data_IF_434514465486
#
_entry.id   IF_434514465486
#
_cell.length_a   1.000
_cell.length_b   1.000
_cell.length_c   1.000
_cell.angle_alpha   90.00
_cell.angle_beta   90.00
_cell.angle_gamma   90.00
#
_symmetry.space_group_name_H-M   'P 1'
#
loop_
_entity.id
_entity.type
_entity.pdbx_description
1 polymer ?
#
# COMPACT_ATOMS: atom_id res chain seq x y z
N UNK A 1 11.37 -8.67 -7.11
CA UNK A 1 11.53 -7.89 -6.30
C UNK A 1 10.47 -6.81 -5.17
N UNK A 2 9.49 -7.01 -5.48
CA UNK A 2 8.45 -6.76 -4.61
C UNK A 2 8.30 -7.48 -3.54
N UNK A 3 8.27 -8.58 -3.46
CA UNK A 3 8.09 -9.50 -2.35
C UNK A 3 9.33 -8.93 -1.20
N UNK A 4 10.73 -9.00 -1.78
CA UNK A 4 11.89 -8.33 -0.93
C UNK A 4 11.35 -7.03 0.09
N UNK A 5 10.63 -5.80 -0.85
CA UNK A 5 9.98 -4.97 -0.36
C UNK A 5 9.13 -5.33 0.67
N UNK A 6 8.30 -6.20 0.52
CA UNK A 6 6.98 -6.71 1.36
C UNK A 6 8.11 -6.92 3.02
N UNK A 7 9.01 -7.64 2.40
CA UNK A 7 9.81 -8.41 3.39
C UNK A 7 10.17 -6.89 4.22
N UNK A 8 11.21 -6.12 3.61
CA UNK A 8 11.56 -4.77 4.52
C UNK A 8 10.32 -3.85 5.08
N UNK A 9 9.39 -3.92 4.56
CA UNK A 9 8.24 -3.08 5.29
C UNK A 9 7.85 -3.81 6.56
N UNK A 10 8.12 -5.02 6.33
CA UNK A 10 7.63 -5.91 7.99
C UNK A 10 8.80 -6.05 8.86
N UNK A 11 9.95 -5.69 8.74
CA UNK A 11 11.13 -5.98 9.25
C UNK A 11 11.22 -4.15 10.24
N UNK A 12 10.37 -3.40 9.32
CA UNK A 12 10.77 -1.78 9.99
C UNK A 12 9.26 -1.84 10.75
N UNK A 13 9.00 -2.92 10.79
CA UNK A 13 7.35 -2.85 11.64
C UNK A 13 6.21 -2.25 11.38
N UNK A 14 6.08 -1.83 9.85
CA UNK A 14 5.28 -1.57 9.08
C UNK A 14 4.47 -2.89 8.48
N UNK A 15 2.68 -2.77 8.59
CA UNK A 15 1.92 -3.70 8.25
C UNK A 15 2.41 -3.76 6.59
N UNK A 16 2.46 -5.40 6.58
CA UNK A 16 2.80 -5.63 4.74
C UNK A 16 1.79 -4.83 3.94
N UNK A 17 0.53 -4.99 4.73
CA UNK A 17 -0.69 -4.66 4.02
C UNK A 17 -0.98 -3.34 3.10
N UNK A 18 0.27 -2.25 4.33
CA UNK A 18 0.15 -1.01 3.16
C UNK A 18 0.86 -0.48 2.39
N UNK A 19 1.76 -1.73 1.67
CA UNK A 19 2.35 -1.38 0.62
C UNK A 19 1.54 -2.66 -0.79
N UNK A 20 1.06 -2.24 -1.56
CA UNK A 20 0.57 -3.25 -2.80
C UNK A 20 0.85 -2.57 -4.11
N UNK A 21 1.48 -3.71 -4.74
CA UNK A 21 1.86 -3.61 -6.50
C UNK A 21 0.46 -3.72 -7.72
N UNK A 22 0.30 -2.67 -8.34
CA UNK A 22 -0.70 -3.05 -9.22
C UNK A 22 -0.05 -2.40 -10.59
N UNK A 23 -0.37 -3.63 -11.82
CA UNK A 23 -0.25 -3.09 -12.85
C UNK A 23 -0.91 -2.70 -13.76
N UNK A 24 -1.17 -1.05 -14.07
CA UNK A 24 -2.32 -0.70 -14.60
C UNK A 24 -1.41 -0.07 -16.36
N UNK A 25 -1.82 -0.10 -17.14
CA UNK A 25 -1.61 0.61 -18.43
C UNK A 25 -1.97 1.87 -18.86
N UNK A 26 -1.54 2.99 -19.37
CA UNK A 26 -1.67 4.29 -19.68
C UNK A 26 -3.15 4.50 -19.92
N UNK A 27 -3.67 3.08 -20.90
CA UNK A 27 -5.03 3.46 -21.35
C UNK A 27 -6.20 3.04 -20.08
N UNK A 28 -5.76 2.44 -18.94
CA UNK A 28 -6.94 2.07 -18.13
C UNK A 28 -7.22 2.87 -16.93
N UNK A 29 -7.26 4.21 -17.43
CA UNK A 29 -7.88 5.09 -16.60
C UNK A 29 -8.36 4.82 -15.77
N UNK A 30 -10.12 3.79 -16.11
CA UNK A 30 -10.85 3.98 -15.06
C UNK A 30 -10.14 2.59 -13.87
N UNK A 31 -9.71 1.82 -14.91
CA UNK A 31 -8.71 0.78 -13.72
C UNK A 31 -7.69 1.98 -12.60
N UNK A 32 -7.36 2.48 -13.15
CA UNK A 32 -6.37 3.50 -11.66
C UNK A 32 -7.25 4.06 -10.66
N UNK A 33 -8.30 4.69 -11.36
CA UNK A 33 -8.86 5.41 -9.91
C UNK A 33 -10.03 4.29 -9.39
N UNK A 34 -10.59 2.76 -10.08
CA UNK A 34 -10.73 1.87 -8.76
C UNK A 34 -9.67 1.35 -8.13
N UNK A 35 -8.26 0.99 -8.48
CA UNK A 35 -7.35 0.50 -8.00
C UNK A 35 -6.62 1.70 -6.59
N UNK A 36 -6.88 3.00 -6.90
CA UNK A 36 -6.54 3.44 -5.99
C UNK A 36 -7.34 3.67 -4.99
N UNK A 37 -9.29 3.95 -5.46
CA UNK A 37 -10.07 3.91 -4.18
C UNK A 37 -10.05 2.95 -3.26
N UNK A 38 -9.92 1.95 -4.21
CA UNK A 38 -9.76 0.35 -3.24
C UNK A 38 -8.82 0.18 -2.17
N UNK A 39 -7.58 0.34 -2.42
CA UNK A 39 -6.27 0.84 -1.90
C UNK A 39 -6.61 1.58 -0.36
N UNK A 40 -6.99 3.05 -0.56
CA UNK A 40 -7.26 4.16 0.08
C UNK A 40 -8.16 3.76 1.37
N UNK A 41 -9.77 2.80 0.83
CA UNK A 41 -10.07 2.21 1.52
C UNK A 41 -9.77 1.19 2.46
N UNK A 42 -8.94 0.46 1.91
CA UNK A 42 -8.31 -0.57 3.02
C UNK A 42 -6.81 0.72 3.87
N UNK A 43 -6.16 1.38 3.66
CA UNK A 43 -5.01 1.90 4.23
C UNK A 43 -6.50 2.63 5.47
N UNK A 44 -6.89 3.37 5.17
CA UNK A 44 -7.61 3.82 6.09
C UNK A 44 -8.31 3.37 6.93
N UNK A 45 -8.86 1.55 6.63
CA UNK A 45 -9.42 0.58 7.32
C UNK A 45 -8.65 -0.16 8.55
N UNK A 46 -7.18 -0.19 8.21
CA UNK A 46 -6.11 -0.39 9.12
C UNK A 46 -5.78 0.72 9.81
N UNK A 47 -6.08 2.08 10.07
CA UNK A 47 -5.99 3.13 10.76
C UNK A 47 -4.70 4.18 10.59
N UNK A 48 -4.20 4.82 11.70
CA UNK A 48 -2.96 5.96 11.32
C UNK A 48 -1.48 4.71 11.22
N UNK A 49 -0.43 4.70 10.91
CA UNK A 49 0.49 4.37 10.78
C UNK A 49 1.18 4.53 12.26
N UNK A 50 1.66 3.54 12.67
CA UNK A 50 2.68 3.58 14.02
C UNK A 50 4.02 4.36 13.92
N UNK A 51 4.65 3.93 12.42
CA UNK A 51 5.54 5.12 12.56
C UNK A 51 6.08 6.32 12.76
N UNK A 52 4.78 7.46 12.72
CA UNK A 52 4.73 8.83 12.85
C UNK A 52 5.27 8.90 14.65
N UNK A 53 4.43 7.68 15.00
CA UNK A 53 4.81 7.90 17.24
C UNK A 53 6.23 7.56 17.20
N UNK A 54 6.99 6.68 16.57
CA UNK A 54 8.25 6.67 17.05
C UNK A 54 9.40 7.78 16.50
N UNK A 55 9.00 8.73 16.08
CA UNK A 55 9.89 10.18 15.05
C UNK A 55 9.30 11.35 16.12
#
# INVERSE_FOLDING_TARGET
MFNMTRELVKILGIDPERVRLEWVSSAEGMRFAEVVKEFTEKVRSLGPSNLRAAA
#
